data_IF_876368300101
#
_entry.id   IF_876368300101
#
_cell.length_a   1.000
_cell.length_b   1.000
_cell.length_c   1.000
_cell.angle_alpha   90.00
_cell.angle_beta   90.00
_cell.angle_gamma   90.00
#
_symmetry.space_group_name_H-M   'P 1'
#
loop_
_entity.id
_entity.type
_entity.pdbx_description
1 polymer ?
#
# COMPACT_ATOMS: atom_id res chain seq x y z
N UNK A 1 -78.65 13.00 -34.09
CA UNK A 1 -76.91 12.02 -33.56
C UNK A 1 -76.37 12.61 -32.48
N UNK A 2 -76.81 11.67 -31.29
CA UNK A 2 -76.00 11.90 -30.15
C UNK A 2 -74.75 10.92 -29.94
N UNK A 3 -73.72 11.43 -29.56
CA UNK A 3 -72.29 10.70 -29.45
C UNK A 3 -72.33 10.62 -28.02
N UNK A 4 -71.88 9.47 -27.66
CA UNK A 4 -71.47 9.27 -25.85
C UNK A 4 -70.62 9.68 -25.38
N UNK A 5 -70.10 10.07 -24.11
CA UNK A 5 -68.79 10.12 -24.04
C UNK A 5 -68.34 9.07 -22.88
N UNK A 6 -67.99 8.02 -22.54
CA UNK A 6 -67.54 7.37 -21.98
C UNK A 6 -66.33 7.16 -21.16
N UNK A 7 -66.53 7.88 -19.68
CA UNK A 7 -65.36 7.96 -18.67
C UNK A 7 -65.02 7.10 -18.54
N UNK A 8 -63.81 6.35 -18.72
CA UNK A 8 -62.96 5.65 -18.07
C UNK A 8 -62.33 5.90 -16.64
N UNK A 9 -62.72 5.53 -15.71
CA UNK A 9 -62.10 5.59 -14.23
C UNK A 9 -60.80 4.63 -14.12
N UNK A 10 -59.87 5.62 -13.75
CA UNK A 10 -58.61 4.60 -13.42
C UNK A 10 -58.50 4.94 -11.64
N UNK A 11 -58.83 3.24 -11.10
CA UNK A 11 -58.11 2.96 -9.67
C UNK A 11 -56.77 3.34 -9.45
N UNK A 12 -56.52 3.93 -8.76
CA UNK A 12 -54.77 3.62 -8.30
C UNK A 12 -55.41 2.73 -7.20
N UNK A 13 -54.55 1.81 -7.33
CA UNK A 13 -54.18 0.66 -5.97
C UNK A 13 -52.55 0.98 -5.83
N UNK A 14 -53.18 1.63 -4.14
CA UNK A 14 -51.94 1.79 -3.68
C UNK A 14 -51.25 0.49 -2.83
N UNK A 15 -50.07 0.46 -3.30
CA UNK A 15 -49.22 -0.77 -2.91
C UNK A 15 -48.44 0.08 -2.20
N UNK A 16 -48.70 -0.86 -0.41
CA UNK A 16 -48.08 -0.52 0.88
C UNK A 16 -46.59 -0.78 0.80
N UNK A 17 -45.90 0.22 0.77
CA UNK A 17 -44.59 -0.37 1.04
C UNK A 17 -43.96 -1.42 1.64
N UNK A 18 -43.69 -2.19 2.06
CA UNK A 18 -42.97 -3.19 3.22
C UNK A 18 -42.12 -2.43 3.12
N UNK A 19 -41.56 -1.92 4.52
CA UNK A 19 -40.62 -1.52 4.44
C UNK A 19 -39.92 -2.84 5.01
N UNK A 20 -38.56 -2.97 4.51
CA UNK A 20 -37.55 -3.88 4.12
C UNK A 20 -36.66 -3.78 5.64
N UNK A 21 -36.61 -5.01 6.44
CA UNK A 21 -35.66 -4.48 7.62
C UNK A 21 -34.40 -4.17 7.02
N UNK A 22 -33.59 -2.93 7.28
CA UNK A 22 -32.26 -2.49 7.57
C UNK A 22 -31.64 -3.88 7.52
N UNK A 23 -30.71 -4.17 7.02
CA UNK A 23 -29.78 -5.61 7.37
C UNK A 23 -28.91 -4.51 8.43
N UNK A 24 -28.73 -5.22 9.36
CA UNK A 24 -27.63 -4.48 10.91
C UNK A 24 -26.64 -4.25 10.02
N UNK A 25 -26.00 -3.23 10.03
CA UNK A 25 -24.70 -2.50 9.57
C UNK A 25 -23.75 -3.68 10.32
N UNK A 26 -22.91 -4.28 9.53
CA UNK A 26 -21.99 -4.66 9.74
C UNK A 26 -20.93 -3.85 10.56
N UNK A 27 -20.53 -4.00 12.07
CA UNK A 27 -19.72 -3.19 13.07
C UNK A 27 -18.88 -2.29 11.96
N UNK A 28 -18.98 -1.26 11.86
CA UNK A 28 -18.28 -0.62 10.81
C UNK A 28 -16.94 -0.35 11.63
N UNK A 29 -15.75 -1.09 11.82
CA UNK A 29 -14.68 -0.93 12.35
C UNK A 29 -13.76 0.19 12.76
N UNK A 30 -13.27 0.98 13.79
CA UNK A 30 -13.25 2.19 14.20
C UNK A 30 -12.31 2.85 12.60
N UNK A 31 -12.62 3.99 12.00
CA UNK A 31 -12.20 4.57 11.35
C UNK A 31 -11.00 4.92 10.75
N UNK A 32 -10.45 4.89 9.81
CA UNK A 32 -8.97 5.11 9.69
C UNK A 32 -8.46 7.11 10.24
N UNK A 33 -7.77 7.05 10.72
CA UNK A 33 -7.70 8.38 11.58
C UNK A 33 -6.19 8.38 12.18
N UNK A 34 -5.68 10.12 11.36
CA UNK A 34 -4.27 10.20 11.93
C UNK A 34 -4.39 10.17 13.25
N UNK A 35 -3.84 10.09 14.62
CA UNK A 35 -3.08 10.06 15.35
C UNK A 35 -2.62 10.82 16.42
N UNK A 36 -1.28 10.87 15.42
CA UNK A 36 -0.42 11.84 15.26
C UNK A 36 0.27 12.68 14.20
N UNK A 37 0.77 14.02 14.03
CA UNK A 37 1.63 14.35 13.05
C UNK A 37 2.59 13.89 13.28
N UNK A 38 3.84 13.38 12.45
CA UNK A 38 5.02 12.95 12.28
C UNK A 38 6.14 14.13 12.89
N UNK A 39 6.89 14.12 13.86
CA UNK A 39 7.95 15.60 13.98
C UNK A 39 8.51 15.90 13.36
N UNK A 40 9.22 17.15 13.20
CA UNK A 40 10.23 17.45 12.32
C UNK A 40 11.59 16.64 12.29
N UNK A 41 11.56 16.74 14.02
CA UNK A 41 13.28 15.83 14.69
C UNK A 41 12.99 14.41 14.15
N UNK A 42 12.39 13.99 13.72
CA UNK A 42 12.14 12.56 13.11
C UNK A 42 13.22 11.98 12.59
N UNK A 43 13.88 10.81 12.93
CA UNK A 43 14.86 10.08 12.57
C UNK A 43 14.80 9.00 12.36
N UNK A 44 13.60 8.48 12.86
CA UNK A 44 13.54 7.12 12.14
C UNK A 44 11.76 6.58 12.28
N UNK A 45 11.47 6.52 10.67
CA UNK A 45 10.10 5.91 10.89
C UNK A 45 9.85 4.51 10.79
N UNK A 46 8.90 3.97 11.74
CA UNK A 46 9.00 2.06 11.62
C UNK A 46 7.64 1.74 11.45
N UNK A 47 7.80 1.02 9.67
CA UNK A 47 6.53 0.50 9.21
C UNK A 47 6.65 -0.70 10.16
N UNK A 48 5.30 -1.05 10.88
CA UNK A 48 5.01 -2.69 11.41
C UNK A 48 3.81 -3.00 11.07
N UNK A 49 3.53 -4.04 10.45
CA UNK A 49 2.20 -4.51 10.09
C UNK A 49 3.15 -6.38 10.16
N UNK A 50 1.31 -7.06 10.39
CA UNK A 50 1.29 -8.68 10.26
C UNK A 50 2.16 -9.14 8.70
N UNK A 51 2.92 -10.00 8.64
CA UNK A 51 3.27 -10.96 7.38
C UNK A 51 1.87 -10.58 6.70
N UNK A 52 2.18 -10.16 5.29
CA UNK A 52 0.71 -10.15 3.97
C UNK A 52 0.03 -9.34 4.71
N UNK A 53 0.00 -8.10 5.40
CA UNK A 53 -1.30 -7.57 5.80
C UNK A 53 -0.59 -5.87 4.67
N UNK A 54 -0.40 -5.62 4.14
CA UNK A 54 0.07 -4.87 3.11
C UNK A 54 1.24 -3.95 3.83
N UNK A 55 1.65 -4.08 4.42
CA UNK A 55 3.00 -3.04 5.77
C UNK A 55 4.24 -3.27 3.88
N UNK A 56 4.50 -3.78 2.97
CA UNK A 56 5.31 -3.48 1.89
C UNK A 56 4.49 -2.29 1.33
N UNK A 57 3.39 -2.19 1.13
CA UNK A 57 2.96 -0.75 0.61
C UNK A 57 2.99 0.86 1.57
N UNK A 58 2.72 0.25 2.83
CA UNK A 58 2.62 1.16 3.87
C UNK A 58 4.13 1.76 3.92
N UNK A 59 5.26 1.12 3.71
CA UNK A 59 7.05 1.33 4.17
C UNK A 59 7.18 1.69 2.71
N UNK A 60 6.41 1.71 1.39
CA UNK A 60 6.59 3.19 0.45
C UNK A 60 5.87 3.78 0.43
N UNK A 61 5.00 4.02 1.07
CA UNK A 61 4.10 5.60 1.18
C UNK A 61 5.11 6.12 2.07
N UNK A 62 5.42 5.42 3.06
CA UNK A 62 6.84 6.21 4.22
C UNK A 62 8.09 6.29 3.77
N UNK A 63 8.26 5.73 3.02
CA UNK A 63 9.55 6.47 2.18
C UNK A 63 9.64 7.25 1.04
N UNK A 64 8.49 7.47 0.68
CA UNK A 64 7.78 9.00 -0.38
C UNK A 64 7.45 9.65 0.56
N UNK A 65 6.97 9.64 1.47
CA UNK A 65 6.41 10.58 2.25
C UNK A 65 7.68 11.23 3.10
N UNK A 66 8.55 10.58 3.49
CA UNK A 66 9.71 10.70 4.03
C UNK A 66 10.79 11.72 3.50
N UNK A 67 10.82 11.30 2.50
CA UNK A 67 11.87 11.83 1.01
C UNK A 67 11.00 13.44 0.78
N UNK A 68 9.44 13.69 1.00
CA UNK A 68 9.12 14.62 0.17
C UNK A 68 8.84 15.55 1.54
N UNK A 69 8.83 15.36 3.06
CA UNK A 69 8.70 15.95 4.15
C UNK A 69 10.22 16.38 4.34
N UNK A 70 11.20 15.62 4.10
CA UNK A 70 12.39 16.29 4.44
C UNK A 70 13.43 16.14 2.95
N UNK A 71 12.99 17.23 2.08
CA UNK A 71 14.22 17.10 1.02
C UNK A 71 15.35 17.70 1.06
N UNK A 72 15.65 18.11 2.09
CA UNK A 72 17.36 18.52 2.42
C UNK A 72 18.02 17.01 3.50
N UNK A 73 17.52 16.05 3.67
CA UNK A 73 17.98 15.21 4.73
C UNK A 73 18.09 13.94 3.55
N UNK A 74 18.57 13.58 4.19
CA UNK A 74 19.31 12.02 3.23
C UNK A 74 18.20 10.97 3.71
N UNK A 75 17.66 10.65 3.28
CA UNK A 75 16.28 9.55 3.48
C UNK A 75 16.47 8.10 2.84
N UNK A 76 16.86 7.39 4.06
CA UNK A 76 17.44 5.96 3.71
C UNK A 76 16.02 4.93 3.63
N UNK A 77 15.95 3.98 3.56
CA UNK A 77 14.97 3.33 3.00
C UNK A 77 14.73 1.47 2.96
N UNK A 78 15.02 1.23 4.19
CA UNK A 78 15.65 -0.35 4.79
C UNK A 78 14.58 -1.86 4.53
N UNK A 79 13.97 -3.01 3.59
CA UNK A 79 13.21 -3.93 4.30
C UNK A 79 14.28 -4.90 4.78
N UNK A 80 15.45 -4.69 4.66
CA UNK A 80 16.19 -5.71 5.00
C UNK A 80 16.63 -5.84 6.66
N UNK A 81 17.07 -4.49 7.28
CA UNK A 81 17.52 -4.15 8.37
C UNK A 81 16.64 -3.85 9.81
N UNK A 82 15.70 -4.90 9.91
CA UNK A 82 15.23 -4.90 11.07
C UNK A 82 15.94 -4.97 12.42
N UNK A 83 17.37 -5.48 11.87
CA UNK A 83 18.72 -4.53 12.98
C UNK A 83 18.95 -2.92 12.68
N UNK A 84 18.05 -2.59 14.17
CA UNK A 84 18.33 -1.21 14.12
C UNK A 84 19.62 -0.53 14.76
N UNK A 85 20.69 -1.09 14.02
CA UNK A 85 22.24 -1.07 14.22
C UNK A 85 23.14 -0.52 12.94
N UNK A 86 22.32 -0.18 11.67
CA UNK A 86 22.69 -0.40 10.07
C UNK A 86 21.92 1.51 9.76
N UNK A 87 22.26 2.42 9.29
CA UNK A 87 23.27 2.99 9.17
C UNK A 87 23.39 4.12 9.85
N UNK A 88 25.22 4.40 10.33
CA UNK A 88 24.76 5.89 11.01
C UNK A 88 25.31 7.05 9.89
N UNK A 89 24.89 7.09 8.53
CA UNK A 89 25.18 7.99 7.39
C UNK A 89 23.59 8.63 6.62
N UNK A 90 22.51 8.16 6.89
CA UNK A 90 21.23 8.73 7.05
C UNK A 90 20.89 9.99 8.05
N UNK A 91 19.98 10.90 7.75
CA UNK A 91 19.21 11.51 8.56
C UNK A 91 18.07 11.27 8.70
N UNK A 92 17.28 10.38 8.05
CA UNK A 92 15.83 9.85 8.50
C UNK A 92 15.78 8.28 7.70
N UNK A 93 15.47 7.39 8.38
CA UNK A 93 16.04 6.05 8.56
C UNK A 93 14.30 5.65 8.26
N UNK A 94 13.94 5.01 6.99
CA UNK A 94 12.68 4.14 7.08
C UNK A 94 12.52 2.96 7.09
N UNK A 95 12.35 2.39 8.09
CA UNK A 95 12.39 0.44 8.62
C UNK A 95 10.79 -0.24 8.59
N UNK A 96 10.83 -1.16 7.51
CA UNK A 96 10.49 -2.14 7.90
C UNK A 96 10.51 -3.50 8.45
N UNK A 97 9.14 -3.38 9.55
CA UNK A 97 9.51 -5.05 9.93
C UNK A 97 8.33 -5.53 10.49
N UNK A 98 8.49 -6.92 10.51
CA UNK A 98 7.25 -7.71 10.96
C UNK A 98 7.58 -8.30 12.37
N UNK A 99 8.71 -8.05 12.78
CA UNK A 99 8.72 -7.93 14.43
C UNK A 99 8.61 -6.30 15.33
N UNK A 100 7.79 -6.96 16.16
CA UNK A 100 7.92 -5.77 17.54
C UNK A 100 9.55 -5.53 18.09
N UNK A 101 9.74 -4.43 17.59
CA UNK A 101 11.38 -4.15 18.47
C UNK A 101 11.40 -4.58 20.23
N UNK A 102 12.56 -4.92 20.35
CA UNK A 102 12.27 -5.47 21.91
C UNK A 102 12.46 -4.15 22.84
N UNK A 103 11.65 -4.86 24.22
CA UNK A 103 11.66 -3.67 24.92
C UNK A 103 12.35 -3.84 25.92
N UNK A 104 12.66 -2.80 26.80
CA UNK A 104 13.46 -2.61 27.93
C UNK A 104 13.65 -2.00 28.75
N UNK A 105 13.07 -2.08 30.01
CA UNK A 105 12.40 -1.16 30.99
C UNK A 105 11.16 -0.18 30.39
N UNK A 106 10.28 -0.80 30.18
CA UNK A 106 8.90 0.04 29.26
C UNK A 106 9.29 0.98 28.17
N UNK A 107 10.70 1.09 27.69
CA UNK A 107 11.17 1.46 26.31
C UNK A 107 11.53 0.59 25.29
N UNK A 108 10.99 0.87 24.20
CA UNK A 108 11.45 0.66 22.55
C UNK A 108 12.68 0.78 22.73
N UNK A 109 13.70 -0.42 22.21
CA UNK A 109 14.77 -0.56 22.17
C UNK A 109 15.50 0.16 20.36
N UNK A 110 15.33 1.19 20.17
CA UNK A 110 15.68 1.81 18.66
C UNK A 110 16.82 2.73 19.11
N UNK A 111 17.71 3.16 18.66
CA UNK A 111 18.79 3.91 17.98
C UNK A 111 17.76 5.16 17.70
N UNK A 112 17.04 6.12 17.77
CA UNK A 112 16.74 7.52 17.61
C UNK A 112 15.45 7.70 18.40
N UNK A 113 15.06 8.98 18.41
CA UNK A 113 14.68 9.51 19.16
C UNK A 113 12.33 9.41 19.13
N UNK A 114 11.92 9.03 17.86
CA UNK A 114 10.98 9.19 17.35
C UNK A 114 10.74 7.96 16.29
N UNK A 115 9.68 7.23 16.80
CA UNK A 115 9.26 5.87 16.37
C UNK A 115 7.78 6.73 15.81
N UNK A 116 7.37 6.98 14.33
CA UNK A 116 6.39 6.28 13.81
C UNK A 116 6.02 5.35 13.31
N UNK A 117 4.79 4.77 13.85
CA UNK A 117 4.15 3.11 13.25
C UNK A 117 3.04 3.69 12.30
N UNK A 118 3.16 2.89 11.31
CA UNK A 118 2.47 2.81 10.42
C UNK A 118 2.22 1.42 10.72
N UNK A 119 0.57 1.17 11.00
CA UNK A 119 0.29 -0.21 11.13
C UNK A 119 -0.95 -0.54 10.63
N UNK A 120 -0.20 -1.80 9.83
CA UNK A 120 -1.49 -2.78 9.43
C UNK A 120 -2.20 -4.04 10.33
N UNK A 121 -3.45 -3.84 10.98
CA UNK A 121 -3.95 -4.37 12.05
C UNK A 121 -5.25 -5.46 11.71
N UNK A 122 -5.59 -6.73 12.39
CA UNK A 122 -6.78 -6.74 12.52
C UNK A 122 -6.92 -6.39 13.91
N UNK A 123 -7.94 -5.58 13.83
CA UNK A 123 -8.70 -5.38 15.52
C UNK A 123 -7.69 -5.83 16.38
N UNK A 124 -8.05 -5.45 17.59
CA UNK A 124 -7.18 -5.85 18.54
C UNK A 124 -6.35 -7.14 18.73
N UNK A 125 -5.29 -7.05 17.79
CA UNK A 125 -4.38 -8.45 17.58
C UNK A 125 -2.82 -7.62 19.30
N UNK A 126 -2.75 -9.27 19.65
CA UNK A 126 -2.13 -8.83 20.95
C UNK A 126 -0.46 -8.32 20.53
N UNK A 127 -0.14 -8.52 19.42
CA UNK A 127 1.42 -7.49 18.98
C UNK A 127 0.84 -6.22 18.63
N UNK A 128 -0.29 -5.70 18.39
CA UNK A 128 -0.44 -4.46 18.38
C UNK A 128 -0.60 -3.66 20.21
N UNK A 129 -1.47 -4.54 20.96
CA UNK A 129 -1.36 -3.78 22.10
C UNK A 129 0.19 -4.09 22.87
N UNK A 130 0.87 -5.01 22.30
CA UNK A 130 2.07 -4.37 23.15
C UNK A 130 2.84 -3.17 22.41
N UNK A 131 2.55 -2.67 21.26
CA UNK A 131 3.66 -1.53 20.79
C UNK A 131 2.82 -0.66 21.67
N UNK A 132 1.02 -0.61 22.02
CA UNK A 132 0.48 0.94 22.67
C UNK A 132 1.18 0.44 23.70
N UNK A 133 1.03 -0.61 24.95
CA UNK A 133 1.59 -0.93 26.20
C UNK A 133 3.32 -0.13 26.04
N UNK A 134 4.01 -0.57 25.38
CA UNK A 134 5.26 0.16 25.65
C UNK A 134 5.22 1.61 25.28
N UNK A 135 4.62 2.41 24.87
CA UNK A 135 4.40 3.90 25.44
C UNK A 135 4.75 4.31 23.43
N UNK A 136 5.19 3.35 22.53
CA UNK A 136 5.23 3.32 21.29
C UNK A 136 4.45 4.52 20.71
N UNK A 137 4.42 5.92 20.39
CA UNK A 137 3.77 6.72 20.10
C UNK A 137 3.28 6.22 18.35
N UNK A 138 1.61 5.93 17.74
CA UNK A 138 1.22 5.78 16.95
C UNK A 138 1.15 6.61 16.19
N UNK A 139 1.23 6.60 14.87
CA UNK A 139 0.92 8.17 13.83
C UNK A 139 0.09 7.60 13.32
N UNK A 140 -1.07 6.63 13.06
CA UNK A 140 -2.34 6.11 12.68
C UNK A 140 -2.43 4.73 11.84
N UNK A 141 -3.31 4.46 12.14
CA UNK A 141 -4.07 2.96 11.86
C UNK A 141 -4.64 2.82 10.86
N UNK A 142 -4.43 2.15 10.28
CA UNK A 142 -5.51 1.31 9.24
C UNK A 142 -5.58 -0.15 9.17
N UNK A 143 -6.55 -0.76 9.20
CA UNK A 143 -6.94 -2.13 8.81
C UNK A 143 -6.49 -3.02 7.84
N UNK A 144 -6.41 -4.28 7.09
CA UNK A 144 -6.11 -5.06 5.98
C UNK A 144 -7.38 -4.70 5.51
N UNK A 145 -8.89 -4.81 6.10
CA UNK A 145 -9.68 -4.69 5.27
C UNK A 145 -10.13 -3.25 4.97
N UNK A 146 -9.44 -2.34 5.42
CA UNK A 146 -9.29 -0.94 5.10
C UNK A 146 -8.69 -0.69 3.62
N UNK A 147 -7.43 -1.22 3.93
CA UNK A 147 -6.60 -0.76 2.65
C UNK A 147 -6.68 -1.91 1.52
N UNK A 148 -7.62 -2.97 1.60
CA UNK A 148 -8.00 -4.05 0.53
C UNK A 148 -9.11 -3.10 0.12
N UNK A 149 -10.13 -2.42 0.81
CA UNK A 149 -11.08 -2.20 0.03
C UNK A 149 -10.55 -0.66 -0.44
N UNK A 150 -10.01 0.18 0.04
CA UNK A 150 -9.61 1.32 -0.42
C UNK A 150 -7.59 1.75 -0.26
N UNK A 151 -7.26 1.26 -1.32
CA UNK A 151 -5.28 1.50 -1.25
C UNK A 151 -5.18 3.04 -0.72
N UNK A 152 -5.87 3.76 -1.79
CA UNK A 152 -6.07 5.21 -1.57
C UNK A 152 -6.50 6.19 -0.18
N UNK A 153 -6.84 5.52 0.35
CA UNK A 153 -7.11 5.67 1.99
C UNK A 153 -5.62 5.56 2.80
N UNK A 154 -4.92 4.68 2.31
CA UNK A 154 -3.84 4.47 3.40
C UNK A 154 -2.51 5.67 3.07
N UNK A 155 -2.61 5.74 1.49
CA UNK A 155 -2.21 6.92 1.31
C UNK A 155 -2.33 8.17 1.64
N UNK A 156 -3.46 8.82 1.82
CA UNK A 156 -4.24 9.82 2.74
C UNK A 156 -3.47 10.06 3.62
N UNK A 157 -3.96 8.81 4.75
CA UNK A 157 -3.25 8.85 6.32
C UNK A 157 -1.69 9.49 6.16
N UNK A 158 -1.01 9.12 4.99
CA UNK A 158 0.33 9.23 5.24
C UNK A 158 0.73 10.75 4.75
N UNK A 159 -0.06 11.09 3.79
CA UNK A 159 0.44 12.67 3.48
C UNK A 159 -0.13 14.01 4.95
N UNK A 160 -1.16 13.15 5.53
CA UNK A 160 -1.85 13.65 6.58
C UNK A 160 -1.13 13.99 7.58
N UNK A 161 -0.71 12.69 8.24
CA UNK A 161 0.52 12.14 9.05
C UNK A 161 1.51 13.06 9.08
N UNK A 162 2.54 13.21 7.83
CA UNK A 162 3.63 13.88 7.49
C UNK A 162 2.76 15.44 7.23
N UNK A 163 1.94 15.83 6.79
CA UNK A 163 1.85 17.43 7.09
C UNK A 163 2.37 18.00 6.01
N UNK A 164 2.18 17.06 4.73
CA UNK A 164 2.55 17.15 3.43
C UNK A 164 2.52 18.82 2.68
N UNK A 165 2.65 19.02 2.12
CA UNK A 165 2.02 20.45 1.09
C UNK A 165 0.78 19.37 -0.14
N UNK A 166 0.37 20.14 -0.39
CA UNK A 166 -0.52 20.19 -1.55
C UNK A 166 0.25 19.11 -2.67
N UNK A 167 1.24 20.27 -3.20
CA UNK A 167 2.22 19.97 -3.84
C UNK A 167 2.57 17.94 -4.11
N UNK A 168 3.25 18.12 -2.67
CA UNK A 168 3.69 16.77 -2.13
C UNK A 168 3.21 15.87 -2.27
N UNK A 169 1.83 15.86 -2.04
CA UNK A 169 0.54 15.20 -1.57
C UNK A 169 0.46 14.96 -3.42
N UNK A 170 0.40 15.52 -3.97
CA UNK A 170 0.10 14.86 -5.42
C UNK A 170 1.23 14.71 -6.18
N UNK A 171 2.35 14.36 -5.82
CA UNK A 171 3.89 14.22 -6.10
C UNK A 171 3.29 12.86 -5.17
N UNK A 172 3.01 12.32 -4.59
CA UNK A 172 2.84 11.20 -3.62
C UNK A 172 1.33 9.89 -4.08
N UNK A 173 0.23 10.96 -4.20
CA UNK A 173 -0.29 10.38 -5.20
C UNK A 173 -0.12 9.99 -6.36
N UNK A 174 0.57 10.83 -7.17
CA UNK A 174 0.61 10.13 -8.93
C UNK A 174 1.55 8.89 -8.29
N UNK A 175 2.74 8.67 -7.74
CA UNK A 175 3.74 7.81 -7.70
C UNK A 175 3.31 6.64 -7.11
N UNK A 176 2.29 6.79 -6.00
CA UNK A 176 2.05 5.41 -4.80
C UNK A 176 0.86 4.64 -6.03
N UNK A 177 0.28 5.22 -6.50
CA UNK A 177 -0.55 4.81 -7.62
C UNK A 177 -0.18 4.05 -8.65
N UNK A 178 0.64 4.77 -9.41
CA UNK A 178 0.98 3.84 -10.32
C UNK A 178 2.08 2.61 -9.83
N UNK A 179 2.86 2.69 -8.89
CA UNK A 179 3.39 2.08 -7.91
C UNK A 179 2.62 0.76 -7.19
N UNK A 180 1.69 1.06 -6.96
CA UNK A 180 0.37 0.04 -6.91
C UNK A 180 -0.01 -1.12 -7.40
N UNK A 181 -0.07 -0.04 -8.69
CA UNK A 181 -0.53 -0.75 -9.78
C UNK A 181 0.23 -1.79 -10.60
N UNK A 182 1.88 -1.32 -10.80
CA UNK A 182 2.86 -1.97 -10.79
C UNK A 182 2.98 -2.94 -10.40
N UNK A 183 2.94 -3.35 -8.86
CA UNK A 183 3.56 -4.19 -7.74
C UNK A 183 2.29 -5.37 -7.92
N UNK A 184 1.01 -4.93 -7.64
CA UNK A 184 -0.51 -5.64 -8.07
C UNK A 184 -0.57 -6.83 -9.23
N UNK A 185 0.22 -6.33 -10.65
CA UNK A 185 0.52 -6.54 -11.67
C UNK A 185 1.64 -7.18 -12.34
N UNK A 186 2.66 -6.58 -11.84
CA UNK A 186 4.16 -7.42 -12.36
C UNK A 186 5.13 -7.52 -11.02
N UNK A 187 5.61 -8.12 -11.62
CA UNK A 187 7.07 -8.96 -10.85
C UNK A 187 6.77 -10.40 -9.55
N UNK A 188 7.19 -10.32 -8.70
CA UNK A 188 7.09 -11.29 -8.04
C UNK A 188 6.27 -10.85 -6.93
N UNK A 189 5.81 -9.83 -6.89
CA UNK A 189 4.68 -9.44 -5.68
C UNK A 189 2.86 -9.16 -7.02
N UNK A 190 3.13 -9.58 -8.08
CA UNK A 190 1.66 -10.07 -8.59
C UNK A 190 1.03 -10.77 -7.88
N UNK A 191 -0.74 -10.59 -7.98
CA UNK A 191 -1.59 -11.14 -7.17
C UNK A 191 -1.57 -12.54 -7.23
N UNK A 192 -1.82 -13.65 -6.92
CA UNK A 192 -1.95 -14.90 -6.90
C UNK A 192 -2.79 -15.34 -7.91
N UNK A 193 -4.27 -14.57 -7.81
CA UNK A 193 -5.28 -14.44 -8.58
C UNK A 193 -4.13 -14.42 -10.37
N UNK A 194 -3.68 -12.95 -10.69
CA UNK A 194 -3.25 -12.71 -11.88
C UNK A 194 -2.23 -13.77 -12.32
N UNK A 195 -1.33 -14.08 -11.51
CA UNK A 195 -0.40 -15.37 -12.00
C UNK A 195 -1.55 -16.65 -11.99
N UNK A 196 -2.39 -16.54 -11.78
CA UNK A 196 -2.99 -17.95 -11.93
C UNK A 196 -3.80 -17.70 -13.50
N UNK A 197 -4.28 -16.74 -14.00
CA UNK A 197 -4.84 -16.09 -14.76
C UNK A 197 -3.77 -16.06 -15.90
N UNK A 198 -2.28 -15.82 -15.40
CA UNK A 198 -1.31 -15.62 -16.57
C UNK A 198 -0.91 -16.72 -17.03
N UNK A 199 -0.82 -18.01 -16.36
CA UNK A 199 -0.61 -19.41 -16.40
C UNK A 199 -1.38 -20.02 -16.79
N UNK A 200 -2.11 -20.26 -16.58
CA UNK A 200 -3.61 -21.04 -16.63
C UNK A 200 -4.66 -20.56 -17.83
N UNK A 201 -4.93 -19.07 -18.04
CA UNK A 201 -5.57 -19.04 -19.00
C UNK A 201 -7.13 -18.44 -18.02
N UNK A 202 -7.18 -19.09 -16.62
CA UNK A 202 -8.36 -19.47 -15.86
C UNK A 202 -8.20 -18.09 -14.71
N UNK A 203 -9.24 -17.53 -14.56
CA UNK A 203 -9.60 -17.25 -12.89
C UNK A 203 -10.74 -17.77 -11.92
N UNK A 204 -10.55 -18.83 -11.26
CA UNK A 204 -11.53 -19.07 -10.78
C UNK A 204 -12.72 -18.96 -9.99
N UNK A 205 -13.06 -17.37 -9.89
CA UNK A 205 -13.87 -16.83 -9.31
C UNK A 205 -14.33 -15.40 -10.37
N UNK A 206 -13.84 -14.90 -10.88
CA UNK A 206 -13.89 -13.52 -11.81
C UNK A 206 -13.93 -14.40 -13.19
N UNK A 207 -14.55 -13.38 -14.00
CA UNK A 207 -13.85 -13.24 -15.28
C UNK A 207 -12.83 -12.53 -16.17
N UNK A 208 -12.60 -11.48 -15.13
CA UNK A 208 -11.60 -10.14 -15.19
C UNK A 208 -10.58 -10.26 -13.90
N UNK A 209 -9.64 -10.14 -14.20
CA UNK A 209 -8.68 -9.47 -13.17
C UNK A 209 -8.39 -7.94 -13.53
N UNK A 210 -8.33 -7.49 -12.23
CA UNK A 210 -7.60 -5.75 -12.66
C UNK A 210 -6.87 -5.09 -13.69
N UNK A 211 -5.77 -6.03 -13.42
CA UNK A 211 -4.48 -6.00 -14.11
C UNK A 211 -5.22 -5.71 -15.72
N UNK A 212 -6.03 -6.45 -16.29
CA UNK A 212 -5.90 -6.48 -17.52
C UNK A 212 -6.46 -5.31 -18.43
N UNK A 213 -7.06 -4.36 -17.07
CA UNK A 213 -7.42 -2.83 -17.36
C UNK A 213 -6.19 -2.22 -17.65
N UNK A 214 -4.81 -2.25 -17.67
CA UNK A 214 -4.13 -1.63 -17.81
C UNK A 214 -3.33 -2.01 -19.35
N UNK A 215 -2.18 -0.55 -19.68
CA UNK A 215 -1.25 -1.40 -20.46
C UNK A 215 -0.13 -1.45 -19.47
N UNK A 216 0.67 -2.44 -19.27
CA UNK A 216 1.55 -1.99 -17.97
C UNK A 216 2.79 -2.04 -18.15
N UNK A 217 3.31 -1.69 -19.80
CA UNK A 217 4.03 -1.10 -20.43
C UNK A 217 4.37 0.61 -20.17
N UNK A 218 3.21 1.11 -20.55
CA UNK A 218 2.89 2.01 -19.90
C UNK A 218 3.12 2.75 -18.98
N UNK A 219 2.03 2.06 -18.11
CA UNK A 219 1.75 1.90 -16.57
C UNK A 219 3.62 2.13 -15.88
N UNK A 220 4.03 1.53 -16.12
CA UNK A 220 5.88 1.50 -15.58
C UNK A 220 7.03 2.61 -16.38
N UNK A 221 6.40 2.65 -17.83
CA UNK A 221 7.05 4.21 -18.18
C UNK A 221 6.70 5.35 -17.33
N UNK A 222 5.16 5.48 -16.70
CA UNK A 222 4.69 6.74 -16.32
C UNK A 222 4.94 6.64 -14.94
N UNK A 223 5.48 5.33 -14.44
CA UNK A 223 6.11 5.76 -12.84
C UNK A 223 7.61 6.17 -12.88
N UNK A 224 8.19 5.57 -13.95
CA UNK A 224 9.93 6.19 -13.77
C UNK A 224 9.70 7.75 -14.23
N UNK A 225 8.68 7.98 -15.30
CA UNK A 225 8.47 9.34 -15.50
C UNK A 225 7.78 10.50 -14.49
N UNK A 226 7.41 9.48 -13.59
CA UNK A 226 6.63 10.27 -12.06
C UNK A 226 7.72 11.87 -11.77
N UNK A 227 6.60 12.83 -10.97
CA UNK A 227 7.76 13.55 -10.16
C UNK A 227 8.27 13.13 -9.47
N UNK A 228 7.54 12.38 -8.55
CA UNK A 228 8.51 12.19 -7.59
C UNK A 228 10.17 11.18 -8.25
N UNK A 229 10.06 10.49 -8.88
CA UNK A 229 11.16 9.57 -9.74
C UNK A 229 12.23 10.81 -9.86
N UNK A 230 11.84 11.84 -11.54
CA UNK A 230 12.25 12.62 -11.50
C UNK A 230 13.30 13.49 -10.78
N UNK A 231 12.38 14.02 -9.17
CA UNK A 231 12.81 14.76 -8.34
C UNK A 231 14.17 14.24 -7.46
N UNK A 232 13.69 12.29 -6.81
CA UNK A 232 14.49 11.61 -6.37
C UNK A 232 15.20 10.38 -6.87
N UNK A 233 15.44 10.62 -8.37
CA UNK A 233 16.10 9.18 -8.51
C UNK A 233 17.37 8.59 -7.89
N UNK A 234 17.64 8.97 -6.53
CA UNK A 234 18.63 8.50 -5.84
C UNK A 234 17.84 7.25 -5.10
N UNK A 235 16.29 7.56 -5.13
CA UNK A 235 15.45 7.12 -4.12
C UNK A 235 14.76 6.03 -4.85
N UNK A 236 14.71 5.47 -6.19
CA UNK A 236 14.69 4.60 -7.28
C UNK A 236 14.64 3.17 -6.08
N UNK A 237 14.08 2.87 -5.32
CA UNK A 237 13.65 1.93 -4.10
C UNK A 237 13.82 0.36 -4.79
N UNK A 238 15.27 -0.03 -5.12
CA UNK A 238 15.77 -1.23 -4.43
C UNK A 238 17.11 -1.74 -4.57
N UNK A 239 18.20 -1.16 -4.08
CA UNK A 239 19.48 -2.09 -4.03
C UNK A 239 19.74 -2.51 -3.34
N UNK A 240 18.53 -3.47 -3.07
CA UNK A 240 19.12 -5.23 -2.62
C UNK A 240 20.15 -5.36 -3.18
N UNK A 241 21.20 -5.27 -2.60
CA UNK A 241 22.64 -6.07 -3.19
C UNK A 241 22.55 -7.45 -3.99
N UNK A 242 21.13 -7.93 -4.07
CA UNK A 242 20.80 -9.38 -5.42
C UNK A 242 19.64 -9.08 -5.64
N UNK A 243 19.28 -8.20 -5.54
CA UNK A 243 17.75 -7.72 -7.09
C UNK A 243 17.87 -7.02 -7.42
N UNK A 244 17.39 -7.67 -8.91
CA UNK A 244 17.96 -6.32 -9.78
C UNK A 244 17.40 -4.93 -9.21
N UNK A 245 17.86 -3.95 -9.70
CA UNK A 245 17.58 -2.87 -9.99
C UNK A 245 15.90 -2.69 -10.24
N UNK A 246 14.85 -2.01 -9.89
CA UNK A 246 14.33 -1.50 -10.99
C UNK A 246 14.41 -0.68 -12.24
N UNK A 247 14.25 -1.41 -13.56
CA UNK A 247 14.54 -0.63 -14.55
C UNK A 247 13.16 -1.09 -15.64
N UNK A 248 13.42 -0.11 -16.48
CA UNK A 248 12.47 0.08 -17.50
C UNK A 248 11.84 -1.58 -18.05
N UNK A 249 10.79 -1.70 -18.54
CA UNK A 249 10.69 -3.51 -18.89
C UNK A 249 10.85 -4.21 -18.22
N UNK A 250 10.81 -4.68 -16.66
CA UNK A 250 10.80 -4.96 -15.55
C UNK A 250 9.33 -5.63 -15.91
N UNK A 251 7.91 -5.28 -15.77
CA UNK A 251 6.82 -5.40 -15.82
C UNK A 251 6.78 -6.38 -16.84
N UNK A 252 6.91 -5.90 -18.60
CA UNK A 252 7.20 -7.11 -19.58
C UNK A 252 7.86 -8.37 -19.08
N UNK A 253 8.78 -7.93 -19.02
CA UNK A 253 10.22 -9.62 -18.55
C UNK A 253 9.33 -10.19 -17.08
N UNK A 254 8.75 -9.48 -16.40
CA UNK A 254 8.14 -10.26 -15.17
C UNK A 254 6.79 -11.09 -15.76
N UNK A 255 5.93 -9.96 -16.37
CA UNK A 255 4.58 -10.95 -17.58
C UNK A 255 5.08 -12.34 -18.03
N UNK A 256 6.18 -12.32 -19.09
CA UNK A 256 6.79 -13.43 -20.12
C UNK A 256 6.93 -14.28 -18.66
N UNK A 257 8.12 -14.24 -18.00
CA UNK A 257 8.56 -15.08 -17.48
C UNK A 257 7.40 -15.76 -16.61
N UNK A 258 5.92 -14.92 -15.76
CA UNK A 258 5.09 -15.79 -14.67
C UNK A 258 4.20 -16.42 -15.96
N UNK A 259 4.10 -16.12 -17.38
CA UNK A 259 3.52 -16.84 -18.55
C UNK A 259 4.21 -18.00 -18.38
N UNK A 260 5.41 -18.47 -18.37
CA UNK A 260 6.10 -19.65 -19.18
C UNK A 260 6.22 -20.24 -18.03
N UNK A 261 5.13 -19.90 -16.51
CA UNK A 261 5.51 -20.41 -15.52
C UNK A 261 6.63 -20.43 -14.87
N UNK A 262 7.38 -19.49 -14.83
CA UNK A 262 8.52 -18.73 -13.92
C UNK A 262 8.34 -18.53 -12.79
N UNK A 263 9.07 -18.05 -11.72
CA UNK A 263 8.33 -16.87 -10.58
C UNK A 263 7.15 -17.89 -9.75
N UNK A 264 6.26 -18.88 -10.22
CA UNK A 264 5.31 -19.44 -9.39
C UNK A 264 5.44 -19.58 -8.06
N UNK A 265 6.67 -20.09 -7.75
CA UNK A 265 6.76 -20.38 -6.14
C UNK A 265 7.95 -19.45 -5.73
N UNK A 266 8.36 -18.58 -6.18
CA UNK A 266 9.05 -17.28 -5.32
C UNK A 266 10.55 -17.18 -5.40
N UNK A 267 10.74 -18.10 -6.73
CA UNK A 267 12.10 -17.79 -7.04
C UNK A 267 12.64 -17.42 -8.28
N UNK A 268 12.06 -16.09 -8.58
CA UNK A 268 12.06 -15.03 -9.56
C UNK A 268 13.30 -14.35 -9.01
N UNK A 269 14.99 -14.74 -10.45
CA UNK A 269 16.21 -13.86 -10.32
C UNK A 269 15.56 -14.11 -12.00
N UNK A 270 15.45 -12.31 -12.66
CA UNK A 270 15.62 -12.28 -13.74
C UNK A 270 17.30 -12.48 -14.09
N UNK A 271 17.32 -13.61 -14.92
CA UNK A 271 18.19 -14.45 -15.36
C UNK A 271 19.39 -13.27 -15.90
N UNK A 272 19.82 -12.01 -15.38
CA UNK A 272 21.25 -11.80 -15.25
C UNK A 272 22.21 -11.75 -14.24
N UNK A 273 21.42 -12.19 -13.03
CA UNK A 273 22.42 -12.75 -12.17
C UNK A 273 23.09 -13.60 -12.37
N UNK A 274 23.36 -14.56 -13.10
CA UNK A 274 23.85 -15.61 -13.99
C UNK A 274 24.43 -14.90 -14.97
N UNK A 275 25.56 -14.40 -14.88
CA UNK A 275 26.30 -14.13 -16.15
C UNK A 275 27.31 -15.62 -16.33
N UNK A 276 27.82 -15.68 -17.59
CA UNK A 276 28.76 -16.88 -17.58
C UNK A 276 29.62 -17.30 -16.87
#
# INVERSE_FOLDING_TARGET
>A
MRRFMVRVAWAIAALGAAAMPRAASAAEGPQPEVLNLVPDDTDTVFCWGEPRSGSTFQFMAACVASTLKWPNKHVDCDMRKASLNTQKTADVNVVKSHKIPRIIDGRPVYKGNRVVVASTVEEASEPFQKIVDAGIKITFRVTKAQLARNVHLGIALFWEAFALSEEDRATMEEFMHLWDITRRCCGSQASKAWRQKLTSGRIHEKPYHECQAYDLDRVEAMLFDSRFVQQHPEQLFFPDRGMPQWERGMCTRSIEALQSGLGFNGDWLPAEASGP
#
